data_IF_840987349707
#
_entry.id   IF_840987349707
#
_cell.length_a   1.000
_cell.length_b   1.000
_cell.length_c   1.000
_cell.angle_alpha   90.00
_cell.angle_beta   90.00
_cell.angle_gamma   90.00
#
_symmetry.space_group_name_H-M   'P 1'
#
loop_
_entity.id
_entity.type
_entity.pdbx_description
1 polymer ?
#
# COMPACT_ATOMS: atom_id res chain seq x y z
N UNK A 1 28.48 1.66 -1.25
CA UNK A 1 27.09 0.78 -1.88
C UNK A 1 25.88 1.89 -1.97
N UNK A 2 25.61 1.68 -3.58
CA UNK A 2 24.28 2.47 -4.07
C UNK A 2 23.18 1.68 -2.59
N UNK A 3 22.19 3.52 -2.54
CA UNK A 3 20.81 2.29 -2.03
C UNK A 3 19.95 1.75 -2.91
N UNK A 4 19.56 0.69 -2.03
CA UNK A 4 18.60 -0.38 -2.62
C UNK A 4 17.42 0.47 -3.04
N UNK A 5 17.00 -0.01 -4.11
CA UNK A 5 16.01 0.44 -5.16
C UNK A 5 14.46 0.41 -4.68
N UNK A 6 14.17 0.99 -3.55
CA UNK A 6 13.31 0.93 -2.64
C UNK A 6 12.72 2.06 -1.84
N UNK A 7 11.37 2.18 -2.43
CA UNK A 7 10.56 3.46 -1.17
C UNK A 7 10.69 3.41 0.12
N UNK A 8 10.69 4.85 0.55
CA UNK A 8 11.10 4.95 2.33
C UNK A 8 10.14 4.36 3.01
N UNK A 9 10.19 3.38 3.53
CA UNK A 9 9.16 3.57 4.88
C UNK A 9 9.15 4.25 5.73
N UNK A 10 7.97 5.18 5.89
CA UNK A 10 7.86 6.25 6.22
C UNK A 10 6.35 5.51 7.54
N UNK A 11 6.69 6.83 7.99
CA UNK A 11 5.32 6.22 9.90
C UNK A 11 4.19 6.84 8.96
N UNK A 12 3.06 6.05 9.59
CA UNK A 12 1.48 6.05 9.28
C UNK A 12 1.00 7.43 9.65
N UNK A 13 0.71 7.59 8.24
CA UNK A 13 0.15 9.07 7.96
C UNK A 13 1.04 10.14 7.50
N UNK A 14 2.22 9.83 7.35
CA UNK A 14 3.57 10.53 7.19
C UNK A 14 4.11 10.56 5.72
N UNK A 15 2.91 9.82 4.64
CA UNK A 15 3.44 9.70 3.40
C UNK A 15 3.36 10.74 2.75
N UNK A 16 4.34 11.15 1.65
CA UNK A 16 4.55 11.99 0.53
C UNK A 16 4.23 11.08 -0.72
N UNK A 17 3.71 12.23 -1.80
CA UNK A 17 3.51 11.85 -3.41
C UNK A 17 2.51 11.30 -3.29
N UNK A 18 1.53 10.24 -4.21
CA UNK A 18 0.86 9.49 -4.43
C UNK A 18 0.32 8.76 -3.71
N UNK A 19 1.14 8.50 -2.56
CA UNK A 19 0.17 7.87 -1.14
C UNK A 19 -0.17 8.71 0.02
N UNK A 20 -0.30 10.19 -0.22
CA UNK A 20 -0.58 10.91 0.46
C UNK A 20 -2.23 10.62 0.68
N UNK A 21 -2.42 10.59 2.18
CA UNK A 21 -3.86 10.15 2.66
C UNK A 21 -4.12 8.50 2.52
N UNK A 22 -3.43 7.77 2.16
CA UNK A 22 -3.39 6.61 2.13
C UNK A 22 -4.10 5.87 3.09
N UNK A 23 -3.56 6.20 4.21
CA UNK A 23 -4.99 6.08 6.07
C UNK A 23 -5.84 6.26 6.16
N UNK A 24 -6.66 7.00 5.13
CA UNK A 24 -8.04 7.57 5.37
C UNK A 24 -9.06 6.00 4.36
N UNK A 25 -8.31 5.32 3.95
CA UNK A 25 -9.04 4.71 2.44
C UNK A 25 -9.44 3.23 3.49
N UNK A 26 -10.46 2.87 4.29
CA UNK A 26 -10.98 1.84 4.90
C UNK A 26 -11.34 0.65 3.77
N UNK A 27 -11.41 0.03 3.60
CA UNK A 27 -11.74 -1.38 2.96
C UNK A 27 -11.41 -2.47 3.34
N UNK A 28 -12.37 -3.99 3.28
CA UNK A 28 -11.56 -5.27 3.98
C UNK A 28 -12.01 -6.02 3.41
N UNK A 29 -11.17 -6.46 2.21
CA UNK A 29 -10.73 -7.36 1.73
C UNK A 29 -11.57 -9.36 2.48
N UNK A 30 -11.25 -9.42 3.49
CA UNK A 30 -11.54 -10.89 4.40
C UNK A 30 -13.02 -10.77 4.40
N UNK A 31 -13.88 -9.36 4.99
CA UNK A 31 -15.80 -9.33 4.84
C UNK A 31 -16.15 -8.84 3.71
N UNK A 32 -15.37 -8.27 2.96
CA UNK A 32 -16.36 -7.71 1.55
C UNK A 32 -15.90 -8.56 0.53
N UNK A 33 -16.57 -9.59 -0.49
CA UNK A 33 -16.15 -10.47 -1.21
C UNK A 33 -16.47 -9.95 -2.34
N UNK A 34 -15.35 -9.09 -3.59
CA UNK A 34 -16.13 -8.64 -4.47
C UNK A 34 -16.10 -10.01 -5.77
N UNK A 35 -17.22 -10.02 -6.14
CA UNK A 35 -17.65 -10.82 -7.44
C UNK A 35 -17.28 -10.73 -8.59
N UNK A 36 -17.04 -11.35 -9.63
CA UNK A 36 -16.41 -10.87 -10.88
C UNK A 36 -16.93 -10.02 -11.71
N UNK A 37 -18.29 -9.80 -11.54
CA UNK A 37 -19.35 -8.62 -12.21
C UNK A 37 -18.89 -7.55 -11.51
N UNK A 38 -19.11 -7.61 -10.16
CA UNK A 38 -19.09 -5.96 -9.18
C UNK A 38 -17.55 -5.59 -9.92
N UNK A 39 -16.49 -6.20 -10.08
CA UNK A 39 -15.27 -5.67 -10.22
C UNK A 39 -15.31 -5.14 -11.84
N UNK A 40 -16.13 -5.54 -12.83
CA UNK A 40 -16.19 -5.30 -14.57
C UNK A 40 -16.93 -4.17 -14.11
N UNK A 41 -18.18 -3.74 -13.39
CA UNK A 41 -19.15 -2.39 -13.40
C UNK A 41 -17.69 -1.43 -12.51
N UNK A 42 -16.60 -1.93 -11.54
CA UNK A 42 -16.08 -0.70 -10.83
C UNK A 42 -15.14 -0.32 -11.89
N UNK A 43 -14.46 -1.17 -12.42
CA UNK A 43 -13.04 -1.39 -14.22
C UNK A 43 -14.18 -0.03 -14.61
N UNK A 44 -15.28 -0.74 -15.10
CA UNK A 44 -15.91 0.20 -16.03
C UNK A 44 -15.96 1.77 -15.79
N UNK A 45 -16.61 2.31 -14.26
CA UNK A 45 -16.75 3.16 -13.63
C UNK A 45 -15.43 3.85 -13.37
N UNK A 46 -14.31 3.27 -13.10
CA UNK A 46 -13.46 3.84 -13.12
C UNK A 46 -12.63 4.70 -14.33
N UNK A 47 -12.64 3.76 -15.54
CA UNK A 47 -12.29 4.06 -16.56
C UNK A 47 -13.28 5.30 -17.52
N UNK A 48 -14.69 5.51 -17.24
CA UNK A 48 -15.25 6.77 -17.43
C UNK A 48 -14.65 7.55 -16.68
N UNK A 49 -14.74 7.56 -15.45
CA UNK A 49 -13.88 8.66 -14.84
C UNK A 49 -12.63 8.75 -14.90
N UNK A 50 -11.70 8.21 -15.33
CA UNK A 50 -10.29 8.20 -16.05
C UNK A 50 -10.63 9.04 -17.44
N UNK A 51 -11.82 9.12 -18.36
CA UNK A 51 -12.37 9.86 -19.58
C UNK A 51 -12.54 11.28 -19.42
N UNK A 52 -13.61 11.07 -18.21
CA UNK A 52 -14.15 12.35 -18.39
C UNK A 52 -12.97 13.45 -17.37
N UNK A 53 -12.37 12.90 -16.30
CA UNK A 53 -11.26 13.87 -15.53
C UNK A 53 -10.46 14.55 -16.64
N UNK A 54 -9.92 15.86 -15.64
CA UNK A 54 -9.12 16.73 -16.15
C UNK A 54 -7.73 16.34 -15.24
N UNK A 55 -7.67 15.30 -14.23
CA UNK A 55 -6.48 15.47 -13.50
C UNK A 55 -6.06 14.25 -14.01
N UNK A 56 -4.89 14.32 -14.17
CA UNK A 56 -3.54 13.21 -14.77
C UNK A 56 -3.39 12.50 -13.55
N UNK A 57 -3.54 11.53 -13.15
CA UNK A 57 -3.39 10.03 -12.60
C UNK A 57 -1.42 11.24 -11.89
N UNK A 58 -1.30 11.05 -10.78
CA UNK A 58 -0.24 11.17 -10.05
C UNK A 58 0.85 10.34 -10.52
N UNK A 59 1.98 10.72 -11.38
CA UNK A 59 2.83 9.91 -11.62
C UNK A 59 3.72 9.21 -10.27
N UNK A 60 3.67 8.41 -10.43
CA UNK A 60 4.20 7.21 -9.09
C UNK A 60 5.84 7.03 -9.60
N UNK A 61 6.17 6.99 -10.59
CA UNK A 61 7.76 6.97 -11.16
C UNK A 61 8.69 8.08 -10.45
N UNK A 62 8.27 9.01 -10.38
CA UNK A 62 9.41 10.25 -9.89
C UNK A 62 9.86 10.24 -8.21
N UNK A 63 8.76 8.67 -7.53
CA UNK A 63 9.67 8.38 -6.63
C UNK A 63 10.96 7.28 -6.62
N UNK A 64 10.74 7.14 -7.69
CA UNK A 64 12.16 5.91 -8.19
C UNK A 64 13.45 6.54 -7.96
N UNK A 65 15.09 6.15 -7.92
CA UNK A 65 15.80 6.50 -8.13
C UNK A 65 16.14 6.39 -9.37
N UNK A 66 16.90 7.43 -9.86
CA UNK A 66 17.42 7.16 -11.69
C UNK A 66 18.26 5.96 -11.80
N UNK A 67 17.76 5.14 -13.09
CA UNK A 67 18.66 4.25 -12.93
C UNK A 67 20.38 4.52 -13.58
N UNK A 68 20.69 3.46 -13.21
CA UNK A 68 22.65 4.17 -13.54
C UNK A 68 22.95 4.08 -15.14
N UNK A 69 23.76 5.04 -15.44
CA UNK A 69 24.36 4.81 -17.23
C UNK A 69 25.21 3.50 -16.70
N UNK A 70 24.68 2.63 -18.34
CA UNK A 70 25.73 1.25 -18.61
C UNK A 70 26.74 1.98 -19.55
N UNK A 71 27.68 2.12 -19.11
CA UNK A 71 29.07 2.41 -19.73
C UNK A 71 29.86 1.21 -20.08
N UNK A 72 29.57 0.04 -20.94
CA UNK A 72 30.37 -1.06 -21.38
C UNK A 72 31.78 -0.65 -22.53
N UNK A 73 32.49 -0.72 -22.21
CA UNK A 73 33.77 -0.39 -23.06
C UNK A 73 34.15 -1.82 -24.16
N UNK A 74 34.11 -1.25 -25.18
CA UNK A 74 34.27 -2.99 -25.64
C UNK A 74 35.92 -3.59 -25.59
N UNK A 75 35.83 -5.04 -25.48
CA UNK A 75 36.89 -5.69 -25.23
C UNK A 75 37.65 -5.43 -26.65
N UNK A 76 39.32 -5.51 -26.10
CA UNK A 76 40.09 -5.02 -27.34
C UNK A 76 40.77 -6.77 -27.19
N UNK A 77 40.34 -7.20 -28.53
CA UNK A 77 40.81 -8.77 -28.70
C UNK A 77 42.21 -8.71 -29.40
N UNK A 78 42.72 -7.68 -30.06
CA UNK A 78 44.21 -7.99 -30.49
C UNK A 78 45.99 -8.29 -29.91
N UNK A 79 45.23 -7.86 -28.56
CA UNK A 79 46.69 -8.16 -27.87
C UNK A 79 46.75 -9.61 -27.43
N UNK A 80 45.34 -10.54 -27.91
CA UNK A 80 45.98 -11.77 -27.40
C UNK A 80 45.74 -12.84 -28.65
N UNK A 81 46.19 -12.15 -30.15
CA UNK A 81 46.27 -12.79 -31.57
C UNK A 81 48.08 -12.53 -31.80
N UNK A 82 48.31 -13.49 -32.05
CA UNK A 82 49.81 -13.43 -33.25
C UNK A 82 49.68 -13.25 -34.30
N UNK A 83 49.52 -12.00 -34.39
CA UNK A 83 49.78 -11.87 -35.92
C UNK A 83 51.21 -11.23 -36.49
N UNK A 84 51.31 -12.08 -37.36
CA UNK A 84 52.53 -11.31 -38.14
C UNK A 84 52.66 -9.42 -38.52
N UNK A 85 53.57 -8.33 -38.51
CA UNK A 85 52.67 -6.73 -39.26
C UNK A 85 52.21 -7.43 -40.25
N UNK A 86 51.53 -6.24 -40.91
CA UNK A 86 50.74 -6.48 -42.13
C UNK A 86 51.87 -6.65 -42.93
N UNK A 87 51.37 -7.11 -44.30
CA UNK A 87 52.17 -6.96 -45.50
C UNK A 87 52.81 -6.20 -46.41
N UNK A 88 51.98 -4.72 -45.90
CA UNK A 88 51.97 -3.46 -46.33
C UNK A 88 53.48 -2.90 -44.88
N UNK A 89 53.70 -3.59 -43.87
CA UNK A 89 54.58 -2.67 -43.01
C UNK A 89 55.32 -3.67 -42.31
N UNK A 90 55.66 -4.55 -43.28
CA UNK A 90 56.64 -5.63 -43.11
C UNK A 90 58.18 -5.26 -43.90
N UNK A 91 58.13 -3.96 -43.91
CA UNK A 91 59.58 -3.50 -44.53
C UNK A 91 60.21 -2.21 -43.30
N UNK A 92 59.11 -2.42 -42.49
CA UNK A 92 59.03 -1.35 -41.16
C UNK A 92 59.76 -2.19 -39.82
N UNK A 93 60.97 -1.98 -39.52
CA UNK A 93 61.65 -2.29 -38.63
C UNK A 93 60.72 -2.15 -37.07
N UNK A 94 60.31 -1.25 -37.11
CA UNK A 94 59.33 -0.78 -35.77
C UNK A 94 58.37 -1.69 -35.72
N UNK A 95 57.36 -2.35 -36.77
CA UNK A 95 56.49 -3.11 -36.63
C UNK A 95 56.91 -4.46 -36.55
N UNK A 96 58.24 -4.89 -36.98
CA UNK A 96 58.66 -6.20 -36.28
C UNK A 96 58.81 -6.25 -34.75
N UNK A 97 59.46 -5.64 -34.34
CA UNK A 97 60.01 -5.23 -33.29
C UNK A 97 58.43 -5.36 -31.67
N UNK A 98 57.38 -4.17 -32.19
CA UNK A 98 56.18 -4.16 -31.97
C UNK A 98 55.33 -6.08 -31.99
N UNK A 99 55.42 -6.39 -33.09
CA UNK A 99 55.14 -8.12 -33.07
C UNK A 99 56.36 -9.09 -32.00
N UNK A 100 57.15 -8.93 -32.40
CA UNK A 100 58.36 -9.59 -31.26
C UNK A 100 57.92 -9.14 -30.25
N UNK A 101 57.87 -8.12 -29.33
CA UNK A 101 57.92 -7.84 -27.96
C UNK A 101 56.06 -8.10 -27.67
N UNK A 102 55.38 -8.30 -28.26
CA UNK A 102 53.81 -9.30 -28.22
C UNK A 102 54.21 -10.91 -27.98
N UNK A 103 54.87 -11.04 -28.91
CA UNK A 103 55.34 -12.30 -29.04
C UNK A 103 55.79 -13.01 -27.78
N UNK A 104 56.90 -12.30 -27.34
CA UNK A 104 57.72 -12.17 -25.96
C UNK A 104 56.47 -12.37 -24.83
N UNK A 105 55.37 -11.41 -24.82
CA UNK A 105 54.82 -11.22 -24.02
C UNK A 105 53.63 -12.35 -23.72
N UNK A 106 53.32 -13.08 -25.00
CA UNK A 106 52.57 -14.32 -25.09
C UNK A 106 53.38 -15.63 -24.79
N UNK A 107 54.65 -15.44 -24.80
CA UNK A 107 55.33 -16.95 -24.14
C UNK A 107 55.03 -16.93 -22.74
N UNK A 108 55.14 -15.17 -22.03
CA UNK A 108 55.65 -15.23 -20.58
C UNK A 108 53.90 -15.57 -20.28
N UNK A 109 52.86 -15.11 -20.73
CA UNK A 109 51.52 -15.46 -20.71
C UNK A 109 51.36 -16.86 -20.80
N UNK A 110 51.61 -17.56 -21.69
CA UNK A 110 51.90 -19.34 -21.31
C UNK A 110 52.43 -19.75 -20.50
N UNK A 111 53.34 -19.14 -19.85
CA UNK A 111 54.28 -19.76 -18.68
C UNK A 111 53.31 -19.72 -17.35
N UNK A 112 53.00 -18.30 -17.77
CA UNK A 112 52.05 -18.12 -16.50
C UNK A 112 51.01 -18.71 -16.19
N UNK A 113 50.36 -19.55 -17.50
CA UNK A 113 49.21 -20.24 -17.32
C UNK A 113 48.84 -21.46 -16.99
N UNK A 114 50.43 -22.19 -17.63
CA UNK A 114 50.91 -23.74 -17.42
C UNK A 114 51.22 -23.57 -15.41
N UNK A 115 51.93 -22.38 -15.18
CA UNK A 115 51.85 -22.42 -13.55
C UNK A 115 50.60 -22.78 -13.23
N UNK A 116 49.55 -21.19 -13.56
CA UNK A 116 48.06 -21.23 -13.08
C UNK A 116 47.12 -22.55 -13.13
N UNK A 117 47.43 -23.54 -14.09
CA UNK A 117 47.18 -24.99 -14.52
C UNK A 117 47.46 -25.82 -13.26
N UNK A 118 49.15 -26.05 -13.01
CA UNK A 118 49.83 -26.58 -12.51
C UNK A 118 48.67 -26.45 -10.96
N UNK A 119 48.44 -25.28 -10.19
CA UNK A 119 48.36 -24.75 -9.18
C UNK A 119 46.65 -25.01 -9.33
N UNK A 120 45.40 -25.31 -10.23
CA UNK A 120 44.15 -25.52 -10.18
C UNK A 120 44.42 -27.42 -10.14
N UNK A 121 45.00 -28.04 -10.97
CA UNK A 121 45.37 -29.39 -10.84
C UNK A 121 45.35 -29.82 -9.29
N UNK A 122 46.25 -29.03 -8.62
CA UNK A 122 46.62 -29.53 -7.61
C UNK A 122 45.37 -29.14 -5.92
N UNK A 123 44.97 -28.20 -6.18
CA UNK A 123 44.20 -26.95 -5.13
C UNK A 123 42.67 -27.04 -5.98
N UNK A 124 42.84 -27.20 -7.05
CA UNK A 124 41.00 -27.02 -7.44
C UNK A 124 39.92 -28.32 -7.14
N UNK A 125 40.05 -29.50 -6.75
CA UNK A 125 39.04 -30.00 -6.60
C UNK A 125 38.98 -29.83 -5.35
N UNK A 126 39.74 -29.44 -4.27
CA UNK A 126 39.79 -29.09 -2.62
C UNK A 126 38.80 -28.13 -2.51
N UNK A 127 39.77 -26.60 -3.68
CA UNK A 127 38.65 -25.61 -3.10
C UNK A 127 37.70 -25.58 -3.76
N UNK A 128 37.01 -26.56 -4.97
CA UNK A 128 35.75 -26.57 -5.34
C UNK A 128 34.67 -27.09 -4.23
N UNK A 129 35.21 -28.02 -3.96
CA UNK A 129 34.90 -28.91 -2.52
C UNK A 129 33.84 -27.71 -1.92
N UNK A 130 35.27 -26.77 -1.13
CA UNK A 130 34.55 -25.94 -0.01
C UNK A 130 34.01 -25.05 -0.67
N UNK A 131 34.00 -24.73 -2.25
CA UNK A 131 33.15 -23.58 -2.62
C UNK A 131 31.72 -24.16 -2.63
N UNK A 132 31.29 -25.19 -3.00
CA UNK A 132 30.34 -25.63 -3.21
C UNK A 132 29.24 -26.14 -2.01
N UNK A 133 30.18 -25.93 -0.67
CA UNK A 133 29.99 -26.34 0.86
C UNK A 133 29.36 -24.83 1.05
N UNK A 134 30.15 -23.95 0.32
CA UNK A 134 29.83 -22.43 0.82
C UNK A 134 28.71 -22.38 0.03
N UNK A 135 28.39 -22.49 -0.92
CA UNK A 135 27.15 -21.92 -1.69
C UNK A 135 25.95 -23.17 -0.87
N UNK A 136 26.38 -24.26 -0.35
CA UNK A 136 25.55 -24.82 0.06
C UNK A 136 24.79 -23.88 1.41
N UNK A 137 25.68 -23.99 2.72
CA UNK A 137 24.96 -23.46 3.14
C UNK A 137 24.73 -21.85 2.83
N UNK A 138 24.93 -21.09 1.77
CA UNK A 138 24.36 -19.83 1.38
C UNK A 138 22.65 -20.10 0.83
N UNK A 139 22.86 -20.89 0.10
CA UNK A 139 21.16 -21.61 0.31
C UNK A 139 20.02 -21.66 1.23
N UNK A 140 20.90 -22.50 2.21
CA UNK A 140 20.45 -22.83 3.52
C UNK A 140 19.78 -21.77 4.18
N UNK A 141 20.61 -20.91 4.15
CA UNK A 141 20.60 -19.36 4.58
C UNK A 141 19.44 -18.63 4.24
N UNK A 142 19.63 -18.37 3.20
CA UNK A 142 18.47 -18.15 2.05
C UNK A 142 17.15 -18.30 2.18
N UNK A 143 16.84 -19.78 1.95
CA UNK A 143 15.46 -20.26 2.22
C UNK A 143 15.29 -20.15 3.81
N UNK A 144 16.23 -20.53 5.03
CA UNK A 144 15.52 -19.83 6.14
C UNK A 144 14.74 -18.23 6.24
N UNK A 145 15.90 -17.40 5.38
CA UNK A 145 15.22 -15.85 5.65
C UNK A 145 14.10 -15.73 5.04
N UNK A 146 13.76 -16.80 3.81
CA UNK A 146 12.43 -16.96 2.85
C UNK A 146 11.52 -17.62 3.55
N UNK A 147 11.48 -18.37 4.51
CA UNK A 147 10.29 -18.99 5.49
C UNK A 147 10.61 -18.30 6.32
N UNK A 148 11.74 -17.60 7.05
CA UNK A 148 11.09 -16.37 8.15
C UNK A 148 10.02 -15.26 7.58
N UNK A 149 10.31 -14.83 6.36
CA UNK A 149 9.45 -13.69 5.73
C UNK A 149 8.20 -13.92 5.52
N UNK A 150 8.00 -15.25 4.95
CA UNK A 150 6.54 -15.89 4.69
C UNK A 150 5.96 -16.08 6.02
N UNK A 151 6.64 -16.41 7.48
CA UNK A 151 6.01 -16.75 8.12
C UNK A 151 5.57 -15.43 9.09
N UNK A 152 6.39 -14.21 8.68
CA UNK A 152 5.63 -13.35 9.03
C UNK A 152 4.81 -12.36 8.14
N UNK A 153 4.58 -12.85 7.03
CA UNK A 153 3.36 -12.23 6.33
C UNK A 153 2.26 -12.83 6.74
N UNK A 154 2.71 -14.36 7.13
CA UNK A 154 1.15 -15.33 7.27
C UNK A 154 0.92 -14.36 9.03
N UNK A 155 1.54 -14.63 9.53
CA UNK A 155 1.18 -13.49 10.61
C UNK A 155 0.42 -12.41 11.09
N UNK A 156 1.12 -11.46 9.85
CA UNK A 156 0.19 -10.05 9.19
C UNK A 156 -1.29 -10.67 8.72
N UNK A 157 -1.27 -11.20 7.92
CA UNK A 157 -2.35 -11.52 7.25
C UNK A 157 -3.11 -12.62 7.79
N UNK A 158 -2.97 -13.36 9.47
CA UNK A 158 -3.88 -13.70 10.10
C UNK A 158 -4.28 -12.43 11.14
N UNK A 159 -3.16 -11.52 11.90
CA UNK A 159 -3.86 -10.24 12.28
C UNK A 159 -4.85 -9.60 11.38
N UNK A 160 -4.45 -9.21 10.24
CA UNK A 160 -5.79 -8.79 9.35
C UNK A 160 -6.94 -9.03 9.55
N UNK A 161 -7.09 -9.95 9.01
CA UNK A 161 -8.03 -11.05 8.89
C UNK A 161 -8.51 -11.23 10.26
N UNK A 162 -8.59 -11.18 11.68
CA UNK A 162 -9.12 -11.30 13.68
C UNK A 162 -9.55 -9.24 12.69
N UNK A 163 -8.89 -8.51 12.95
CA UNK A 163 -9.21 -6.95 12.68
C UNK A 163 -10.47 -7.11 11.90
N UNK A 164 -10.78 -7.57 10.95
CA UNK A 164 -11.32 -7.05 9.96
C UNK A 164 -12.27 -8.07 10.20
N UNK A 165 -12.67 -8.74 10.57
CA UNK A 165 -13.52 -9.61 10.66
C UNK A 165 -14.52 -9.17 12.29
N UNK A 166 -13.74 -8.35 13.44
CA UNK A 166 -14.01 -8.18 14.57
C UNK A 166 -14.96 -6.55 14.31
N UNK A 167 -13.95 -5.52 13.44
CA UNK A 167 -14.65 -4.47 12.93
C UNK A 167 -16.14 -5.02 11.99
N UNK A 168 -15.90 -6.04 10.38
CA UNK A 168 -17.35 -6.51 10.04
C UNK A 168 -18.52 -6.39 11.09
N UNK A 169 -18.09 -7.48 12.37
CA UNK A 169 -19.25 -7.98 12.96
C UNK A 169 -19.87 -6.40 13.65
N UNK A 170 -18.73 -5.39 14.35
CA UNK A 170 -19.22 -4.01 14.72
C UNK A 170 -20.04 -3.79 14.10
N UNK A 171 -19.89 -3.50 12.40
CA UNK A 171 -20.86 -2.93 11.12
C UNK A 171 -22.01 -3.28 11.64
N UNK A 172 -21.83 -4.76 10.95
CA UNK A 172 -23.57 -5.80 10.76
C UNK A 172 -24.32 -5.26 12.22
N UNK A 173 -23.64 -5.03 13.38
CA UNK A 173 -24.49 -4.55 14.73
C UNK A 173 -25.11 -3.42 14.18
N UNK A 174 -24.17 -2.31 14.11
CA UNK A 174 -24.71 -1.12 14.05
C UNK A 174 -25.87 -1.00 13.08
N UNK A 175 -25.35 -1.69 11.81
CA UNK A 175 -26.30 -1.58 10.54
C UNK A 175 -27.83 -2.04 11.22
N UNK A 176 -27.97 -3.29 11.85
CA UNK A 176 -29.15 -3.62 12.43
C UNK A 176 -30.03 -2.90 13.42
N UNK A 177 -28.82 -1.95 14.32
CA UNK A 177 -29.73 -1.19 15.35
C UNK A 177 -30.29 0.07 14.49
N UNK A 178 -29.65 0.30 13.55
CA UNK A 178 -29.70 1.33 12.59
C UNK A 178 -31.03 1.09 11.74
N UNK A 179 -31.20 0.18 11.12
CA UNK A 179 -32.24 -0.41 10.46
C UNK A 179 -33.58 -0.63 11.14
N UNK A 180 -33.21 -1.12 12.75
CA UNK A 180 -34.03 -1.30 14.19
C UNK A 180 -34.96 0.33 14.29
N UNK A 181 -34.11 1.08 13.95
CA UNK A 181 -34.61 2.74 14.83
C UNK A 181 -35.55 3.04 13.21
N UNK A 182 -34.72 2.92 12.31
CA UNK A 182 -35.34 3.62 10.99
C UNK A 182 -37.39 2.64 10.97
N UNK A 183 -37.07 1.40 11.18
CA UNK A 183 -38.09 1.05 11.18
C UNK A 183 -39.19 1.52 12.42
N UNK A 184 -38.56 1.17 13.67
CA UNK A 184 -39.48 1.94 14.97
C UNK A 184 -39.70 3.03 14.20
N UNK A 185 -39.17 4.02 14.08
CA UNK A 185 -39.79 5.98 13.38
C UNK A 185 -40.39 5.60 12.65
N UNK A 186 -40.35 5.01 11.84
CA UNK A 186 -42.04 4.59 10.87
C UNK A 186 -43.08 4.09 11.34
N UNK A 187 -43.22 3.11 12.18
CA UNK A 187 -43.78 2.70 12.73
C UNK A 187 -44.81 3.78 13.86
N UNK A 188 -44.15 4.52 14.58
CA UNK A 188 -44.08 5.64 15.19
C UNK A 188 -45.31 6.30 14.10
N UNK A 189 -44.03 6.96 13.74
CA UNK A 189 -44.79 8.23 12.70
C UNK A 189 -46.53 7.22 11.95
N UNK A 190 -46.43 6.34 11.45
CA UNK A 190 -47.70 5.53 11.17
C UNK A 190 -48.68 5.84 12.64
N UNK A 191 -48.32 5.25 13.05
CA UNK A 191 -49.42 5.41 14.89
C UNK A 191 -49.57 7.10 14.88
N UNK A 192 -48.84 7.76 15.34
CA UNK A 192 -48.57 9.61 14.92
C UNK A 192 -50.08 10.12 14.40
N UNK A 193 -49.80 9.06 12.91
CA UNK A 193 -50.80 9.82 11.52
C UNK A 193 -52.29 9.05 11.93
N UNK A 194 -52.22 7.97 12.19
CA UNK A 194 -53.42 7.35 13.00
C UNK A 194 -54.35 7.85 13.51
N UNK A 195 -53.81 8.27 14.94
CA UNK A 195 -54.58 9.05 15.94
C UNK A 195 -54.58 10.62 15.60
N UNK A 196 -53.98 11.15 14.92
CA UNK A 196 -54.45 12.71 14.36
C UNK A 196 -55.40 12.33 13.33
N UNK A 197 -55.42 11.35 12.79
CA UNK A 197 -56.84 11.51 11.66
C UNK A 197 -57.72 10.76 12.59
N UNK A 198 -58.05 10.05 13.59
CA UNK A 198 -58.77 10.27 14.55
C UNK A 198 -59.01 11.48 15.75
N UNK A 199 -58.22 11.90 15.47
CA UNK A 199 -58.98 13.18 16.55
C UNK A 199 -58.89 14.53 15.69
N UNK A 200 -58.75 13.88 14.41
CA UNK A 200 -59.57 15.33 13.56
C UNK A 200 -60.75 14.93 13.47
N UNK A 201 -61.47 13.24 12.80
CA UNK A 201 -62.53 12.59 12.82
C UNK A 201 -63.70 13.27 14.20
N UNK A 202 -62.72 13.11 15.49
CA UNK A 202 -63.82 13.31 16.87
C UNK A 202 -64.00 15.02 16.46
N UNK A 203 -63.08 15.62 16.16
CA UNK A 203 -63.27 17.05 16.13
C UNK A 203 -64.33 17.42 15.35
N UNK A 204 -64.38 16.77 13.61
CA UNK A 204 -65.36 17.74 13.24
C UNK A 204 -66.76 16.31 13.80
N UNK A 205 -66.93 15.96 14.62
CA UNK A 205 -68.02 14.84 14.69
C UNK A 205 -68.29 15.72 16.24
N UNK A 206 -67.92 17.09 16.83
CA UNK A 206 -68.45 17.44 18.07
C UNK A 206 -68.72 17.87 17.15
N UNK A 207 -69.93 18.92 17.79
CA UNK A 207 -71.08 19.82 17.22
C UNK A 207 -70.16 21.20 17.54
N UNK A 208 -69.98 21.94 16.63
CA UNK A 208 -69.71 23.71 16.80
C UNK A 208 -70.25 24.08 17.87
N UNK A 209 -70.54 23.86 18.96
CA UNK A 209 -70.69 24.73 19.95
C UNK A 209 -69.80 25.27 21.09
N UNK A 210 -69.33 26.78 20.62
CA UNK A 210 -68.87 27.35 21.67
C UNK A 210 -67.43 28.02 21.43
N UNK A 211 -67.67 28.45 19.67
CA UNK A 211 -66.60 29.87 20.08
C UNK A 211 -67.83 31.18 19.35
N UNK A 212 -68.49 31.59 20.14
CA UNK A 212 -67.93 32.75 20.92
C UNK A 212 -68.86 32.76 22.26
N UNK A 213 -68.14 32.71 23.34
CA UNK A 213 -68.42 33.19 24.79
C UNK A 213 -67.23 32.94 25.78
N UNK A 214 -66.36 33.33 24.85
CA UNK A 214 -64.67 33.52 25.67
C UNK A 214 -63.95 34.55 25.32
N UNK A 215 -64.67 35.55 25.22
CA UNK A 215 -63.55 36.98 25.48
C UNK A 215 -63.23 36.84 26.55
N UNK A 216 -61.76 37.48 26.87
CA UNK A 216 -60.83 36.97 28.23
C UNK A 216 -60.49 35.85 28.73
N UNK A 217 -59.25 35.78 28.86
CA UNK A 217 -57.89 34.69 29.77
C UNK A 217 -57.33 34.23 28.86
N UNK A 218 -55.89 34.62 29.18
CA UNK A 218 -54.80 33.38 28.83
C UNK A 218 -53.80 34.02 27.42
N UNK A 219 -53.78 35.06 27.43
CA UNK A 219 -52.27 35.49 27.38
C UNK A 219 -51.44 35.11 28.54
N UNK A 220 -50.61 33.86 28.60
CA UNK A 220 -49.67 33.24 29.32
C UNK A 220 -49.34 31.90 28.28
N UNK A 221 -48.08 31.84 28.00
CA UNK A 221 -47.46 30.46 27.54
C UNK A 221 -46.96 30.26 26.22
N UNK A 222 -46.65 31.63 25.69
CA UNK A 222 -45.61 31.63 24.62
C UNK A 222 -43.78 31.24 24.82
N UNK A 223 -43.94 31.70 26.30
CA UNK A 223 -42.26 31.53 27.24
C UNK A 223 -41.99 29.98 27.26
N UNK A 224 -42.44 28.78 27.20
CA UNK A 224 -42.16 27.91 27.81
C UNK A 224 -41.46 26.64 26.65
N UNK A 225 -42.08 27.31 25.41
CA UNK A 225 -40.99 26.52 24.07
C UNK A 225 -39.47 27.11 23.59
N UNK A 226 -39.23 28.28 23.95
CA UNK A 226 -38.13 29.01 23.40
C UNK A 226 -36.98 28.28 25.07
N UNK A 227 -37.42 28.26 25.71
CA UNK A 227 -36.35 27.69 26.54
C UNK A 227 -35.78 26.16 26.89
N UNK A 228 -36.78 25.29 26.01
CA UNK A 228 -36.30 24.13 25.80
C UNK A 228 -35.56 23.86 24.37
N UNK A 229 -35.32 24.95 23.57
CA UNK A 229 -34.02 25.10 22.26
C UNK A 229 -32.96 25.75 22.62
N UNK A 230 -32.82 25.96 24.15
CA UNK A 230 -31.34 26.46 24.26
C UNK A 230 -30.78 25.67 25.08
N UNK A 231 -31.33 24.31 25.65
CA UNK A 231 -30.28 23.76 26.68
C UNK A 231 -29.34 21.92 25.52
N UNK A 232 -29.77 22.52 24.30
CA UNK A 232 -29.52 20.84 23.47
C UNK A 232 -28.27 21.40 22.87
N UNK A 233 -27.90 23.08 22.92
CA UNK A 233 -26.90 23.94 22.27
C UNK A 233 -25.76 23.93 23.24
N UNK A 234 -25.60 23.44 24.06
CA UNK A 234 -24.47 23.67 25.34
C UNK A 234 -24.21 22.59 25.87
N UNK A 235 -23.37 21.46 25.00
CA UNK A 235 -22.74 19.79 25.52
C UNK A 235 -21.17 19.98 24.77
N UNK A 236 -20.21 20.69 25.12
CA UNK A 236 -18.83 21.10 25.04
C UNK A 236 -18.42 19.58 25.51
N UNK A 237 -17.33 19.10 24.17
CA UNK A 237 -17.13 17.81 24.59
C UNK A 237 -16.00 18.10 25.70
N UNK A 238 -15.82 17.24 27.03
CA UNK A 238 -14.79 17.11 28.20
C UNK A 238 -14.16 15.93 27.52
N UNK A 239 -13.03 15.55 27.23
CA UNK A 239 -11.81 14.83 27.87
C UNK A 239 -12.34 13.49 28.34
N UNK A 240 -11.51 12.32 27.59
CA UNK A 240 -11.03 11.16 27.91
C UNK A 240 -9.83 11.00 27.54
N UNK A 241 -8.94 11.83 28.00
CA UNK A 241 -8.07 10.96 29.21
C UNK A 241 -7.04 9.99 28.15
N UNK A 242 -5.86 10.21 27.76
CA UNK A 242 -4.34 9.78 27.27
C UNK A 242 -4.28 8.86 28.59
N UNK A 243 -3.90 7.51 28.31
CA UNK A 243 -2.89 6.50 29.55
C UNK A 243 -1.08 6.97 28.69
N UNK A 244 -0.71 7.98 28.90
CA UNK A 244 0.91 7.83 28.89
C UNK A 244 1.54 6.66 29.91
N UNK A 245 1.46 5.36 29.25
CA UNK A 245 2.20 4.66 29.93
C UNK A 245 3.77 3.97 29.04
N UNK A 246 4.76 5.04 29.88
CA UNK A 246 6.06 4.67 29.97
C UNK A 246 7.11 4.94 30.84
N UNK A 247 7.33 3.54 31.30
CA UNK A 247 8.24 3.41 31.96
C UNK A 247 8.79 2.14 31.66
N UNK A 248 9.70 1.59 30.97
CA UNK A 248 11.03 1.95 31.69
C UNK A 248 11.58 0.57 32.78
N UNK A 249 11.67 -0.80 32.79
CA UNK A 249 12.88 -1.72 32.80
C UNK A 249 13.28 -2.42 31.19
#
# INVERSE_FOLDING_TARGET
MAAPLQLTDVAHGEQKGWRRSQHLVDSLPYVDGLTPQEKAAVDKMIEEEMRSSSKKPSDYLNELPPLPETRFKAMDTARYSLDPPPPTKRSDHNAWRAALDNAHAQLEHQYNRLLNLELLLKFGPDSWRMHNEALSAFVTRLQEQLAAVKRQVDTLNRERKLQQHAAGSELSKLEAEYLGLVHKNKDIEAACRGLEAEIAAMREALPRDGQQAAGSGAADGEQAAAAAQEQQQQGQPNGVGEPAEGMQE
#
